data_IF_889940615846
#
_entry.id   IF_889940615846
#
_cell.length_a   1.000
_cell.length_b   1.000
_cell.length_c   1.000
_cell.angle_alpha   90.00
_cell.angle_beta   90.00
_cell.angle_gamma   90.00
#
_symmetry.space_group_name_H-M   'P 1'
#
loop_
_entity.id
_entity.type
_entity.pdbx_description
1 polymer ?
#
# COMPACT_ATOMS: atom_id res chain seq x y z
N UNK A 1 35.53 8.19 18.97
CA UNK A 1 34.49 7.32 19.63
C UNK A 1 32.83 7.42 18.59
N UNK A 2 33.25 6.51 17.38
CA UNK A 2 32.08 6.33 16.65
C UNK A 2 30.50 6.32 16.67
N UNK A 3 29.70 7.50 17.12
CA UNK A 3 28.22 7.26 17.60
C UNK A 3 27.58 6.14 16.40
N UNK A 4 26.87 5.35 17.24
CA UNK A 4 26.53 4.49 16.21
C UNK A 4 25.08 5.13 15.52
N UNK A 5 24.60 5.11 14.58
CA UNK A 5 23.72 5.49 14.13
C UNK A 5 22.47 4.33 14.98
N UNK A 6 21.48 4.90 15.07
CA UNK A 6 20.33 4.16 15.74
C UNK A 6 19.25 4.14 14.85
N UNK A 7 18.61 3.12 14.89
CA UNK A 7 17.60 2.99 14.23
C UNK A 7 16.18 3.78 14.68
N UNK A 8 15.51 3.93 13.48
CA UNK A 8 14.03 5.29 14.10
C UNK A 8 13.06 3.76 14.42
N UNK A 9 12.37 4.42 15.55
CA UNK A 9 11.14 3.55 15.59
C UNK A 9 9.95 3.35 14.71
N UNK A 10 9.23 2.89 14.89
CA UNK A 10 7.98 2.84 14.10
C UNK A 10 6.89 4.14 14.09
N UNK A 11 6.89 4.53 15.33
CA UNK A 11 6.17 5.80 15.45
C UNK A 11 6.59 7.07 15.28
N UNK A 12 7.90 6.98 14.96
CA UNK A 12 8.84 8.26 14.59
C UNK A 12 8.38 8.18 12.86
N UNK A 13 8.57 6.44 12.41
CA UNK A 13 8.15 6.89 10.50
C UNK A 13 6.63 7.02 10.13
N UNK A 14 5.75 6.66 11.25
CA UNK A 14 4.34 7.02 10.85
C UNK A 14 4.38 8.87 11.28
N UNK A 15 5.03 9.61 12.13
CA UNK A 15 5.05 11.32 11.93
C UNK A 15 5.21 11.82 10.28
N UNK A 16 6.43 10.74 9.84
CA UNK A 16 6.72 11.49 8.77
C UNK A 16 5.54 10.98 7.61
N UNK A 17 5.39 9.87 7.66
CA UNK A 17 4.40 9.36 6.65
C UNK A 17 2.99 10.12 6.94
N UNK A 18 2.05 10.54 7.82
CA UNK A 18 1.37 11.41 7.87
C UNK A 18 0.83 13.13 7.87
N UNK A 19 2.10 13.64 7.56
CA UNK A 19 2.77 15.09 6.77
C UNK A 19 1.95 15.14 5.45
N UNK A 20 0.85 16.09 5.74
CA UNK A 20 0.00 16.47 5.23
C UNK A 20 0.42 17.27 3.62
N UNK A 21 2.20 17.58 3.99
CA UNK A 21 2.37 18.08 3.24
C UNK A 21 3.10 17.92 2.03
N UNK A 22 3.19 16.70 2.31
CA UNK A 22 3.96 15.97 0.99
C UNK A 22 3.21 15.87 0.18
N UNK A 23 3.70 15.70 -1.58
CA UNK A 23 2.60 15.61 -2.49
C UNK A 23 2.74 13.89 -2.83
N UNK A 24 3.43 13.30 -2.40
CA UNK A 24 3.25 12.01 -2.63
C UNK A 24 2.56 10.92 -1.56
N UNK A 25 1.87 11.30 -0.22
CA UNK A 25 1.44 11.32 0.48
C UNK A 25 0.22 11.12 0.25
N UNK A 26 -0.17 12.59 -0.67
CA UNK A 26 -1.56 13.14 -0.31
C UNK A 26 -2.04 13.17 -1.79
N UNK A 27 -1.24 12.74 -2.79
CA UNK A 27 -2.02 12.41 -4.35
C UNK A 27 -1.64 11.30 -4.34
N UNK A 28 -2.87 10.55 -5.12
CA UNK A 28 -2.95 9.29 -5.49
C UNK A 28 -3.05 9.17 -7.02
N UNK A 29 -2.78 8.22 -7.95
CA UNK A 29 -2.79 8.47 -9.57
C UNK A 29 -4.55 8.58 -9.72
N UNK A 30 -4.13 9.03 -10.93
CA UNK A 30 -5.92 9.41 -11.46
C UNK A 30 -6.79 8.52 -11.79
N UNK A 31 -6.38 7.10 -12.07
CA UNK A 31 -7.70 6.24 -12.00
C UNK A 31 -8.21 5.54 -10.54
N UNK A 32 -7.54 5.61 -9.55
CA UNK A 32 -7.63 5.71 -8.01
C UNK A 32 -8.20 6.82 -7.53
N UNK A 33 -7.92 7.97 -8.02
CA UNK A 33 -9.16 9.45 -7.37
C UNK A 33 -10.23 9.12 -8.18
N UNK A 34 -10.24 9.05 -9.38
CA UNK A 34 -11.59 9.05 -10.29
C UNK A 34 -12.68 7.62 -9.75
N UNK A 35 -12.20 6.52 -9.43
CA UNK A 35 -13.32 5.19 -9.52
C UNK A 35 -12.99 4.55 -8.45
N UNK A 36 -11.74 4.89 -7.77
CA UNK A 36 -11.86 3.97 -6.31
C UNK A 36 -10.87 5.35 -5.42
N UNK A 37 -11.96 6.42 -4.68
CA UNK A 37 -11.42 7.37 -3.71
C UNK A 37 -11.51 6.72 -2.42
N UNK A 38 -12.78 5.49 -2.06
CA UNK A 38 -12.83 5.61 -0.64
C UNK A 38 -11.81 4.44 -0.08
N UNK A 39 -11.41 4.39 0.71
CA UNK A 39 -10.50 3.22 1.58
C UNK A 39 -11.09 2.68 2.57
N UNK A 40 -11.41 1.01 3.02
CA UNK A 40 -11.43 0.33 3.88
C UNK A 40 -10.49 -0.47 4.48
N UNK A 41 -10.09 -0.37 5.57
CA UNK A 41 -9.18 -1.03 6.32
C UNK A 41 -9.37 -2.61 7.57
N UNK A 42 -9.15 -3.75 6.73
CA UNK A 42 -9.58 -4.88 7.53
C UNK A 42 -7.91 -4.99 8.54
N UNK A 43 -8.71 -6.04 9.52
CA UNK A 43 -8.04 -6.35 11.11
C UNK A 43 -7.54 -7.61 10.43
N UNK A 44 -8.25 -8.17 9.37
CA UNK A 44 -7.79 -9.58 8.95
C UNK A 44 -6.49 -10.36 7.56
N UNK A 45 -6.32 -11.07 7.38
CA UNK A 45 -5.38 -10.82 6.06
C UNK A 45 -5.94 -10.90 4.92
N UNK A 46 -6.89 -11.60 5.14
CA UNK A 46 -8.14 -11.69 3.33
C UNK A 46 -9.28 -9.93 3.71
N UNK A 47 -9.27 -9.51 2.58
CA UNK A 47 -10.29 -8.88 2.80
C UNK A 47 -11.79 -9.41 2.52
N UNK A 48 -12.68 -9.08 3.68
CA UNK A 48 -14.00 -9.78 3.61
C UNK A 48 -14.88 -8.51 2.91
N UNK A 49 -15.30 -8.99 1.77
CA UNK A 49 -16.11 -8.10 1.16
C UNK A 49 -17.52 -7.92 1.73
N UNK A 50 -18.18 -9.07 1.93
CA UNK A 50 -19.19 -8.88 2.56
C UNK A 50 -18.95 -7.69 4.49
N UNK A 51 -18.24 -7.60 4.87
CA UNK A 51 -18.74 -6.89 6.33
C UNK A 51 -18.45 -5.35 5.69
N UNK A 52 -18.50 -5.15 4.74
CA UNK A 52 -18.27 -3.59 4.09
C UNK A 52 -20.08 -2.75 4.40
N UNK A 53 -19.60 -1.57 4.78
CA UNK A 53 -21.06 -1.28 5.28
C UNK A 53 -21.63 -0.23 4.60
N UNK A 54 -20.92 -0.06 3.30
CA UNK A 54 -21.68 0.18 1.59
C UNK A 54 -22.19 -0.54 0.77
N UNK A 55 -23.63 -0.64 0.67
CA UNK A 55 -23.75 -1.57 -0.48
C UNK A 55 -23.90 -1.67 -1.80
N UNK A 56 -23.25 -0.45 -2.16
CA UNK A 56 -23.43 -0.24 -3.41
C UNK A 56 -21.44 -0.42 -4.51
N UNK A 57 -21.10 -1.25 -3.37
CA UNK A 57 -19.86 -1.94 -3.70
C UNK A 57 -19.88 -3.74 -4.38
N UNK A 58 -19.42 -3.54 -5.15
CA UNK A 58 -19.56 -4.64 -5.72
C UNK A 58 -18.77 -5.74 -4.39
N UNK A 59 -19.37 -6.98 -3.92
CA UNK A 59 -19.45 -7.29 -2.90
C UNK A 59 -18.83 -9.07 -2.87
N UNK A 60 -18.53 -9.43 -4.24
CA UNK A 60 -18.39 -10.68 -4.86
C UNK A 60 -17.63 -9.73 -6.05
N UNK A 61 -16.50 -11.18 -6.17
CA UNK A 61 -15.51 -11.24 -7.20
C UNK A 61 -15.62 -12.96 -7.86
N UNK A 62 -14.89 -13.30 -9.16
CA UNK A 62 -14.64 -14.56 -9.87
C UNK A 62 -13.26 -14.57 -9.54
N UNK A 63 -12.37 -15.60 -8.72
CA UNK A 63 -11.49 -15.66 -8.26
C UNK A 63 -11.33 -17.47 -8.76
N UNK A 64 -9.86 -17.44 -9.95
CA UNK A 64 -9.47 -18.50 -10.51
C UNK A 64 -7.84 -18.95 -10.72
N UNK A 65 -7.72 -19.90 -10.25
CA UNK A 65 -6.05 -20.26 -10.44
C UNK A 65 -5.63 -20.24 -11.49
N UNK A 66 -4.10 -19.72 -11.50
CA UNK A 66 -3.56 -19.94 -12.72
C UNK A 66 -2.37 -21.01 -12.45
N UNK A 67 -2.10 -21.91 -13.43
CA UNK A 67 -1.08 -22.34 -13.76
C UNK A 67 -0.16 -21.39 -14.72
N UNK A 68 1.00 -21.02 -14.52
CA UNK A 68 1.39 -20.14 -15.98
C UNK A 68 1.24 -19.10 -15.90
N UNK A 69 0.69 -18.92 -17.34
CA UNK A 69 0.44 -18.02 -17.94
C UNK A 69 -1.04 -17.93 -17.92
N UNK A 70 -1.81 -19.24 -17.99
CA UNK A 70 -3.18 -19.59 -18.26
C UNK A 70 -4.11 -19.72 -17.05
N UNK A 71 -5.33 -18.95 -16.83
CA UNK A 71 -6.22 -19.33 -15.98
C UNK A 71 -7.04 -20.36 -16.23
N UNK A 72 -7.37 -20.96 -15.30
CA UNK A 72 -8.14 -21.95 -14.77
C UNK A 72 -9.35 -21.83 -14.63
N UNK A 73 -10.57 -21.43 -15.34
CA UNK A 73 -11.89 -21.21 -15.31
C UNK A 73 -12.89 -22.09 -14.62
N UNK A 74 -12.24 -23.33 -14.76
CA UNK A 74 -13.47 -24.26 -14.88
C UNK A 74 -13.13 -24.62 -13.06
N UNK A 75 -12.12 -24.08 -12.55
CA UNK A 75 -11.50 -24.14 -11.03
C UNK A 75 -12.00 -23.21 -10.63
N UNK A 76 -12.88 -22.16 -11.06
CA UNK A 76 -13.29 -20.50 -10.65
C UNK A 76 -14.67 -20.82 -9.54
N UNK A 77 -14.64 -19.84 -8.80
CA UNK A 77 -15.45 -19.79 -7.96
C UNK A 77 -15.90 -18.20 -7.78
N UNK A 78 -17.37 -18.44 -7.21
CA UNK A 78 -17.54 -17.03 -6.70
C UNK A 78 -17.15 -16.52 -5.38
N UNK A 79 -15.93 -15.34 -5.07
CA UNK A 79 -16.19 -15.25 -3.14
C UNK A 79 -16.09 -13.92 -2.90
N UNK A 80 -16.55 -13.33 -1.55
CA UNK A 80 -16.71 -12.00 -1.13
C UNK A 80 -15.19 -12.21 -0.54
N UNK A 81 -14.28 -13.31 -0.29
CA UNK A 81 -13.21 -12.95 0.19
C UNK A 81 -12.11 -13.16 -0.60
N UNK A 82 -11.29 -11.84 -0.31
CA UNK A 82 -10.19 -11.78 -1.66
C UNK A 82 -8.74 -11.74 -0.28
N UNK A 83 -7.86 -12.50 -1.26
CA UNK A 83 -6.76 -12.13 -0.55
C UNK A 83 -5.86 -11.24 -1.25
N UNK A 84 -5.35 -10.27 -0.74
CA UNK A 84 -4.64 -9.19 -1.38
C UNK A 84 -3.15 -9.43 -1.57
N UNK A 85 -2.38 -9.05 -2.62
CA UNK A 85 -0.88 -9.13 -3.08
C UNK A 85 -0.35 -8.58 -1.47
N UNK A 86 0.36 -9.20 -0.69
CA UNK A 86 1.45 -8.48 0.23
C UNK A 86 2.42 -8.09 -0.18
N UNK A 87 2.58 -6.56 -0.03
CA UNK A 87 4.25 -5.96 -0.72
C UNK A 87 4.37 -5.20 0.60
N UNK A 88 6.32 -5.47 0.50
CA UNK A 88 7.26 -4.94 1.40
C UNK A 88 8.51 -4.42 0.96
N UNK A 89 8.53 -3.33 0.45
CA UNK A 89 9.35 -3.32 -0.73
C UNK A 89 10.55 -2.50 0.31
N UNK A 90 12.00 -3.22 0.33
CA UNK A 90 12.96 -2.62 1.25
C UNK A 90 13.87 -1.56 0.58
N UNK A 91 14.57 -0.73 0.90
CA UNK A 91 15.83 0.28 0.31
C UNK A 91 16.86 -0.44 1.29
N UNK A 92 18.21 0.18 1.07
CA UNK A 92 19.33 0.43 1.85
C UNK A 92 19.52 1.85 1.69
N UNK A 93 19.71 2.00 2.85
CA UNK A 93 20.06 3.66 3.73
C UNK A 93 21.17 3.47 3.30
N UNK A 94 22.43 4.20 2.51
CA UNK A 94 23.60 4.80 2.67
C UNK A 94 24.27 5.69 2.95
N UNK A 95 24.65 6.63 3.92
CA UNK A 95 24.96 7.49 4.16
C UNK A 95 26.13 8.49 3.22
N UNK A 96 26.65 7.56 2.42
CA UNK A 96 28.10 7.97 1.51
C UNK A 96 27.78 8.46 0.12
N UNK A 97 26.10 7.72 -0.11
CA UNK A 97 25.27 8.29 -1.10
C UNK A 97 25.34 9.83 -1.09
N UNK A 98 25.54 10.57 -2.27
CA UNK A 98 25.37 11.92 -2.43
C UNK A 98 23.70 12.68 -2.36
N UNK A 99 23.43 13.02 -0.90
CA UNK A 99 22.08 13.38 -1.45
C UNK A 99 22.22 14.86 -1.74
N UNK A 100 20.73 15.24 -2.70
CA UNK A 100 20.45 16.00 -3.63
C UNK A 100 19.70 17.14 -2.38
N UNK A 101 19.62 17.96 -1.96
CA UNK A 101 18.91 19.28 -1.15
C UNK A 101 17.99 19.76 -2.06
N UNK A 102 16.94 19.80 -1.26
CA UNK A 102 15.64 20.82 -2.54
C UNK A 102 16.31 22.12 -2.17
N UNK A 103 15.77 22.72 -3.40
CA UNK A 103 15.66 24.20 -4.04
C UNK A 103 15.15 25.23 -2.66
N UNK A 104 16.02 25.86 -2.12
CA UNK A 104 15.40 26.83 -0.86
C UNK A 104 15.83 26.15 0.29
N UNK A 105 16.47 25.46 0.93
CA UNK A 105 16.52 24.90 1.79
C UNK A 105 17.70 25.81 2.35
N UNK A 106 17.94 25.90 3.99
CA UNK A 106 18.85 26.53 4.41
C UNK A 106 20.07 25.77 4.22
N UNK A 107 21.50 26.31 4.56
CA UNK A 107 22.83 25.93 4.67
C UNK A 107 22.96 25.12 5.37
#
# INVERSE_FOLDING_TARGET
>A
MADKATALNTNQLFRYLNRGDIAEVKFSPLFTTLFFPNVATFSTQNIMLDTLDIEEVTMSAFCSPMVGSQVQRDKGYETSTIKPGYMKPKHEIDPTKTIMRMAGEDP
#
